data_IF_593648144706
#
_entry.id   IF_593648144706
#
_cell.length_a   1.000
_cell.length_b   1.000
_cell.length_c   1.000
_cell.angle_alpha   90.00
_cell.angle_beta   90.00
_cell.angle_gamma   90.00
#
_symmetry.space_group_name_H-M   'P 1'
#
loop_
_entity.id
_entity.type
_entity.pdbx_description
1 polymer ?
#
# COMPACT_ATOMS: atom_id res chain seq x y z
N UNK A 1 -26.63 -4.43 -15.72
CA UNK A 1 -26.10 -3.69 -15.42
C UNK A 1 -24.52 -4.26 -15.15
N UNK A 2 -23.87 -4.89 -15.88
CA UNK A 2 -22.69 -4.95 -15.98
C UNK A 2 -21.75 -3.86 -16.29
N UNK A 3 -21.19 -3.19 -15.50
CA UNK A 3 -20.19 -2.29 -15.57
C UNK A 3 -18.86 -1.99 -17.03
N UNK A 4 -19.20 -0.89 -17.55
CA UNK A 4 -18.28 -1.21 -18.76
C UNK A 4 -16.64 -1.18 -18.91
N UNK A 5 -16.03 -2.61 -18.99
CA UNK A 5 -14.77 -2.88 -19.39
C UNK A 5 -14.21 -1.76 -20.39
N UNK A 6 -13.78 -0.20 -19.65
CA UNK A 6 -13.26 0.04 -20.52
C UNK A 6 -11.44 0.16 -21.21
N UNK A 7 -11.96 -0.52 -22.48
CA UNK A 7 -10.64 -1.18 -23.20
C UNK A 7 -9.72 -0.04 -23.80
N UNK A 8 -9.17 1.03 -22.92
CA UNK A 8 -8.70 1.59 -23.57
C UNK A 8 -7.67 2.66 -22.25
N UNK A 9 -7.36 1.63 -20.89
CA UNK A 9 -6.63 2.26 -19.47
C UNK A 9 -5.27 2.11 -20.11
N UNK A 10 -4.70 2.94 -20.61
CA UNK A 10 -3.09 3.18 -20.83
C UNK A 10 -2.36 3.62 -19.38
N UNK A 11 -2.93 3.73 -18.31
CA UNK A 11 -2.54 3.32 -17.09
C UNK A 11 -1.30 2.40 -16.50
N UNK A 12 -0.37 2.70 -16.37
CA UNK A 12 0.78 2.44 -15.78
C UNK A 12 0.44 1.96 -14.23
N UNK A 13 0.51 0.85 -13.79
CA UNK A 13 0.49 0.60 -12.38
C UNK A 13 0.71 1.98 -11.59
N UNK A 14 1.85 2.33 -11.47
CA UNK A 14 2.19 3.24 -10.61
C UNK A 14 1.41 4.55 -10.95
N UNK A 15 0.64 4.51 -12.43
CA UNK A 15 -0.29 6.07 -12.14
C UNK A 15 -2.22 5.38 -11.49
N UNK A 16 -2.42 4.24 -11.67
CA UNK A 16 -3.57 3.65 -11.07
C UNK A 16 -3.29 3.77 -9.93
N UNK A 17 -1.55 3.01 -9.07
CA UNK A 17 -1.52 3.18 -7.54
C UNK A 17 -1.55 5.11 -6.80
N UNK A 18 -1.10 5.65 -7.85
CA UNK A 18 -1.05 7.14 -7.35
C UNK A 18 -2.91 7.94 -7.64
N UNK A 19 -3.47 7.26 -8.63
CA UNK A 19 -4.92 7.23 -8.50
C UNK A 19 -5.30 7.08 -7.23
N UNK A 20 -5.28 5.71 -6.95
CA UNK A 20 -5.96 5.15 -6.26
C UNK A 20 -5.71 6.05 -4.75
N UNK A 21 -4.73 6.21 -4.33
CA UNK A 21 -4.11 6.51 -2.81
C UNK A 21 -4.68 8.13 -3.13
N UNK A 22 -4.19 8.82 -4.33
CA UNK A 22 -4.53 10.33 -4.02
C UNK A 22 -6.32 10.83 -4.69
N UNK A 23 -6.70 9.82 -4.89
CA UNK A 23 -8.79 10.08 -4.77
C UNK A 23 -9.18 9.78 -3.98
N UNK A 24 -8.44 9.03 -2.99
CA UNK A 24 -9.46 8.60 -1.55
C UNK A 24 -8.65 9.34 0.02
N UNK A 25 -8.35 10.65 -0.27
CA UNK A 25 -7.73 11.14 0.76
C UNK A 25 -8.52 10.91 2.07
N UNK A 26 -7.63 10.60 3.00
CA UNK A 26 -7.69 10.13 4.91
C UNK A 26 -7.96 8.74 4.41
N UNK A 27 -8.60 7.87 3.36
CA UNK A 27 -8.09 6.32 3.60
C UNK A 27 -6.88 5.67 3.64
N UNK A 28 -6.51 4.62 4.07
CA UNK A 28 -5.03 3.68 4.17
C UNK A 28 -5.61 2.10 3.05
N UNK A 29 -4.93 1.96 2.71
CA UNK A 29 -4.90 0.53 2.27
C UNK A 29 -3.61 -0.72 2.66
N UNK A 30 -4.00 -1.51 2.60
CA UNK A 30 -2.94 -2.67 3.30
C UNK A 30 -2.69 -2.93 1.57
N UNK A 31 -1.01 -3.67 1.47
CA UNK A 31 -0.76 -3.86 0.57
C UNK A 31 -1.58 -5.20 -0.37
N UNK A 32 -2.10 -5.72 0.93
CA UNK A 32 -3.24 -6.79 0.24
C UNK A 32 -4.60 -6.15 -0.66
N UNK A 33 -4.83 -5.00 0.08
CA UNK A 33 -6.37 -4.61 -0.66
C UNK A 33 -5.46 -3.82 -2.21
N UNK A 34 -4.24 -3.27 -2.42
CA UNK A 34 -3.80 -2.46 -3.37
C UNK A 34 -3.82 -4.15 -4.23
N UNK A 35 -3.16 -4.86 -3.72
CA UNK A 35 -3.15 -5.89 -4.95
C UNK A 35 -4.75 -6.41 -5.43
N UNK A 36 -5.63 -6.72 -4.53
CA UNK A 36 -7.32 -7.02 -4.96
C UNK A 36 -7.59 -5.62 -5.99
N UNK A 37 -7.30 -4.49 -5.33
CA UNK A 37 -8.10 -3.52 -6.34
C UNK A 37 -7.57 -3.33 -7.68
N UNK A 38 -6.09 -3.88 -7.74
CA UNK A 38 -5.36 -3.24 -8.96
C UNK A 38 -4.67 -4.67 -9.70
N UNK A 39 -5.25 -5.74 -9.57
CA UNK A 39 -5.43 -7.15 -9.92
C UNK A 39 -3.46 -7.07 -9.89
N UNK A 40 -2.64 -6.81 -9.00
CA UNK A 40 -1.58 -6.97 -8.93
C UNK A 40 -1.05 -8.23 -8.31
N UNK A 41 0.06 -9.65 -8.73
CA UNK A 41 0.06 -10.35 -8.19
C UNK A 41 0.76 -10.80 -7.13
N UNK A 42 1.28 -9.64 -6.56
CA UNK A 42 2.19 -9.83 -5.74
C UNK A 42 2.44 -8.47 -4.55
N UNK A 43 2.39 -8.75 -2.94
CA UNK A 43 2.55 -7.60 -2.31
C UNK A 43 4.07 -6.89 -2.32
N UNK A 44 4.90 -7.52 -2.76
CA UNK A 44 5.88 -7.41 -2.72
C UNK A 44 6.12 -6.34 -4.53
N UNK A 45 5.66 -6.93 -5.33
CA UNK A 45 5.44 -5.34 -6.28
C UNK A 45 4.47 -4.18 -5.61
N UNK A 46 3.61 -4.56 -5.03
CA UNK A 46 2.79 -2.75 -4.18
C UNK A 46 3.78 -2.57 -3.51
N UNK A 47 4.52 -3.28 -2.43
CA UNK A 47 5.95 -2.65 -2.21
C UNK A 47 6.66 -1.41 -2.75
N UNK A 48 7.25 -2.40 -4.25
CA UNK A 48 8.03 -1.71 -4.58
C UNK A 48 7.91 -0.30 -5.91
N UNK A 49 6.52 -0.14 -6.20
CA UNK A 49 5.58 0.72 -6.53
C UNK A 49 5.17 1.58 -5.62
N UNK A 50 5.19 1.61 -4.32
CA UNK A 50 4.84 2.55 -3.57
C UNK A 50 6.02 3.65 -3.27
N UNK A 51 7.35 2.69 -3.21
CA UNK A 51 8.82 3.49 -3.18
C UNK A 51 8.68 3.92 -4.76
N UNK A 52 8.23 3.75 -5.85
CA UNK A 52 8.58 5.03 -6.93
C UNK A 52 7.73 5.72 -6.74
N UNK A 53 6.30 5.81 -6.11
CA UNK A 53 5.47 6.61 -6.19
C UNK A 53 5.71 8.16 -5.23
N UNK A 54 6.80 7.27 -4.16
CA UNK A 54 6.50 7.99 -3.06
C UNK A 54 7.61 9.38 -3.24
N UNK A 55 8.46 8.94 -4.64
CA UNK A 55 9.86 10.40 -5.20
C UNK A 55 8.81 10.81 -5.69
N UNK A 56 7.78 10.63 -6.42
CA UNK A 56 7.34 11.56 -7.72
C UNK A 56 5.96 11.85 -6.66
N UNK A 57 5.50 11.89 -5.40
CA UNK A 57 4.91 12.94 -5.01
C UNK A 57 5.69 13.54 -3.98
N UNK A 58 6.54 13.11 -3.85
CA UNK A 58 7.29 14.26 -2.71
C UNK A 58 7.63 15.40 -3.69
N UNK A 59 7.98 14.92 -5.07
CA UNK A 59 7.95 16.57 -5.96
C UNK A 59 6.87 17.25 -6.83
N UNK A 60 5.84 16.91 -6.01
CA UNK A 60 4.32 17.24 -6.17
C UNK A 60 3.63 17.74 -5.07
N UNK A 61 4.35 17.77 -3.73
CA UNK A 61 4.42 18.23 -2.66
C UNK A 61 3.23 17.27 -1.85
N UNK A 62 3.22 16.03 -2.22
CA UNK A 62 2.54 15.06 -1.44
C UNK A 62 3.37 13.95 -0.85
N UNK A 63 3.02 13.84 0.11
CA UNK A 63 4.08 12.31 1.15
C UNK A 63 3.05 10.76 0.89
N UNK A 64 3.45 9.96 0.51
CA UNK A 64 2.92 8.81 0.99
C UNK A 64 3.78 8.39 2.76
N UNK A 65 2.89 8.51 3.39
CA UNK A 65 2.63 7.75 4.78
C UNK A 65 2.37 6.48 5.04
N UNK A 66 2.71 5.61 5.71
CA UNK A 66 2.75 4.18 6.06
C UNK A 66 2.38 4.13 7.56
N UNK A 67 1.46 3.42 7.90
CA UNK A 67 1.63 2.88 9.33
C UNK A 67 2.40 1.48 9.56
N UNK A 68 3.24 1.96 10.60
CA UNK A 68 4.33 0.69 11.15
C UNK A 68 3.50 -0.83 11.12
N UNK A 69 3.81 -1.81 10.51
CA UNK A 69 3.16 -3.12 11.15
C UNK A 69 3.58 -3.05 12.63
N UNK A 70 2.54 -4.00 13.38
CA UNK A 70 2.19 -4.29 14.84
C UNK A 70 1.78 -5.68 14.99
N UNK A 71 2.34 -6.51 15.51
CA UNK A 71 2.20 -7.75 16.26
C UNK A 71 1.14 -7.26 16.85
N UNK A 72 -0.21 -8.11 16.47
CA UNK A 72 -1.22 -8.43 17.85
C UNK A 72 -1.27 -8.74 18.97
N UNK A 73 0.00 -10.30 19.02
CA UNK A 73 0.06 -10.55 20.18
C UNK A 73 1.00 -10.00 21.19
N UNK A 74 1.80 -9.36 20.82
CA UNK A 74 2.82 -8.31 21.59
C UNK A 74 3.32 -6.99 22.14
N UNK A 75 2.18 -6.33 20.69
CA UNK A 75 2.47 -5.22 20.59
C UNK A 75 3.63 -4.43 20.06
N UNK A 76 4.63 -5.40 19.44
CA UNK A 76 5.74 -5.09 18.80
C UNK A 76 5.31 -4.18 17.58
N UNK A 77 6.34 -2.89 17.65
CA UNK A 77 5.90 -2.12 16.15
C UNK A 77 7.22 -2.56 15.69
N UNK A 78 7.03 -2.65 14.11
CA UNK A 78 8.01 -3.42 13.25
C UNK A 78 8.29 -2.09 12.41
N UNK A 79 9.48 -1.74 11.76
CA UNK A 79 10.40 -0.96 11.39
C UNK A 79 10.23 -1.34 9.97
N UNK A 80 9.83 -2.68 9.37
CA UNK A 80 10.03 -3.20 8.11
C UNK A 80 8.42 -3.17 7.80
N UNK A 81 7.86 -2.30 6.13
CA UNK A 81 6.40 -2.85 5.85
C UNK A 81 6.21 -3.94 5.60
N UNK A 82 7.12 -4.53 5.11
CA UNK A 82 6.90 -6.34 4.55
C UNK A 82 6.75 -7.36 5.70
N UNK A 83 7.27 -7.03 6.96
CA UNK A 83 7.61 -7.20 8.05
C UNK A 83 6.11 -8.87 8.46
N UNK A 84 6.54 -9.85 8.07
CA UNK A 84 5.57 -10.96 8.28
C UNK A 84 5.47 -11.95 9.77
N UNK A 85 6.65 -11.35 10.49
CA UNK A 85 6.94 -12.60 11.68
C UNK A 85 7.63 -11.50 12.90
N UNK A 86 6.72 -11.63 13.80
CA UNK A 86 7.37 -11.14 15.07
C UNK A 86 9.05 -11.46 15.63
N UNK A 87 9.79 -10.55 16.19
CA UNK A 87 11.23 -10.52 16.04
C UNK A 87 10.96 -11.04 17.51
N UNK A 88 10.49 -10.09 18.47
CA UNK A 88 9.96 -10.57 19.51
C UNK A 88 9.92 -12.07 20.67
N UNK A 89 8.29 -12.25 19.33
CA UNK A 89 7.61 -12.90 19.95
C UNK A 89 7.01 -13.93 19.16
N UNK A 90 7.68 -13.96 17.97
CA UNK A 90 7.44 -14.99 16.58
C UNK A 90 6.55 -15.51 16.25
N UNK A 91 5.03 -14.86 16.62
CA UNK A 91 4.26 -14.89 15.83
C UNK A 91 3.76 -14.25 14.68
N UNK A 92 3.55 -14.88 13.79
CA UNK A 92 2.92 -14.47 12.75
C UNK A 92 1.43 -13.41 12.86
N UNK A 93 1.14 -13.17 13.90
CA UNK A 93 -0.34 -12.77 14.16
C UNK A 93 0.10 -10.95 13.70
N UNK A 94 0.26 -10.36 12.49
CA UNK A 94 0.99 -9.29 12.41
C UNK A 94 -0.35 -8.38 12.13
N UNK A 95 -0.67 -6.71 12.13
CA UNK A 95 -1.15 -6.04 11.58
C UNK A 95 -0.70 -5.50 10.46
N UNK A 96 -0.82 -5.91 9.14
CA UNK A 96 -0.41 -4.93 7.80
C UNK A 96 -0.04 -3.62 8.02
N UNK A 97 0.87 -3.35 7.08
CA UNK A 97 1.37 -1.74 7.09
C UNK A 97 0.00 -1.32 6.17
N UNK A 98 -0.32 -0.09 6.40
CA UNK A 98 -1.32 0.39 5.41
C UNK A 98 -1.02 1.62 4.77
N UNK A 99 -1.25 2.22 3.71
CA UNK A 99 -0.25 3.26 3.23
C UNK A 99 -1.06 4.41 2.54
N UNK A 100 -0.88 5.72 2.81
CA UNK A 100 -2.14 6.68 2.47
C UNK A 100 -1.22 7.61 2.03
N UNK A 101 -1.82 8.79 1.06
CA UNK A 101 -1.33 9.88 0.71
C UNK A 101 -1.68 11.33 1.68
N UNK A 102 -0.90 11.74 2.02
CA UNK A 102 -0.93 13.26 2.90
C UNK A 102 -0.30 14.14 2.01
N UNK A 103 -1.20 15.45 2.12
CA UNK A 103 -1.01 16.64 1.27
C UNK A 103 -0.96 17.36 2.32
#
# INVERSE_FOLDING_TARGET
>A
MLSEHNINDCRTLREKLIDLLTGNPGKSFTAKEICEILDIESEAEVYALIKQIARILRRKGAKVAFSKPVCRKCGFVMSKMDARKCPKCRSEWIEPAKFAVLR
#
